data_IF_768766548034
#
_entry.id   IF_768766548034
#
_cell.length_a   1.000
_cell.length_b   1.000
_cell.length_c   1.000
_cell.angle_alpha   90.00
_cell.angle_beta   90.00
_cell.angle_gamma   90.00
#
_symmetry.space_group_name_H-M   'P 1'
#
loop_
_entity.id
_entity.type
_entity.pdbx_description
1 polymer ?
#
# COMPACT_ATOMS: atom_id res chain seq x y z
N UNK A 1 1.25 63.04 -4.14
CA UNK A 1 1.87 62.03 -4.71
C UNK A 1 1.41 61.19 -5.99
N UNK A 2 2.13 61.33 -7.24
CA UNK A 2 1.07 61.19 -8.65
C UNK A 2 0.62 60.04 -9.26
N UNK A 3 -0.32 59.44 -9.62
CA UNK A 3 -0.95 58.50 -9.79
C UNK A 3 -0.30 57.26 -10.62
N UNK A 4 0.66 57.62 -11.20
CA UNK A 4 1.17 56.72 -11.90
C UNK A 4 2.36 56.07 -11.36
N UNK A 5 2.75 56.99 -9.82
CA UNK A 5 3.95 56.09 -9.21
C UNK A 5 2.96 55.10 -7.91
N UNK A 6 2.15 55.42 -7.67
CA UNK A 6 1.30 54.57 -6.99
C UNK A 6 0.57 53.28 -8.49
N UNK A 7 0.56 53.48 -9.21
CA UNK A 7 0.32 52.21 -10.10
C UNK A 7 1.83 51.54 -10.55
N UNK A 8 2.90 51.86 -10.57
CA UNK A 8 4.45 51.27 -10.31
C UNK A 8 4.72 50.76 -9.66
N UNK A 9 3.59 51.17 -8.03
CA UNK A 9 4.03 50.20 -7.01
C UNK A 9 3.37 49.32 -6.66
N UNK A 10 2.18 49.72 -6.88
CA UNK A 10 1.26 48.41 -7.11
C UNK A 10 1.73 47.15 -8.16
N UNK A 11 2.29 47.72 -9.53
CA UNK A 11 2.91 46.60 -10.04
C UNK A 11 4.56 46.10 -9.90
N UNK A 12 4.91 47.01 -9.25
CA UNK A 12 5.98 46.10 -8.53
C UNK A 12 6.03 45.24 -7.58
N UNK A 13 4.95 45.74 -6.46
CA UNK A 13 4.91 45.10 -5.47
C UNK A 13 3.93 43.27 -5.76
N UNK A 14 3.46 43.43 -7.07
CA UNK A 14 2.81 41.93 -7.66
C UNK A 14 3.74 41.16 -8.41
N UNK A 15 4.60 41.93 -8.92
CA UNK A 15 5.55 41.45 -9.56
C UNK A 15 6.72 40.90 -8.61
N UNK A 16 7.35 41.42 -7.22
CA UNK A 16 7.89 40.42 -6.04
C UNK A 16 7.05 39.60 -5.20
N UNK A 17 5.87 39.58 -5.29
CA UNK A 17 4.88 38.67 -5.10
C UNK A 17 4.75 37.70 -5.15
N UNK A 18 4.50 37.54 -6.87
CA UNK A 18 4.11 36.61 -7.79
C UNK A 18 5.21 36.26 -8.71
N UNK A 19 6.32 37.25 -8.94
CA UNK A 19 7.17 36.93 -9.96
C UNK A 19 9.29 36.46 -9.88
N UNK A 20 9.25 36.86 -8.63
CA UNK A 20 10.14 36.25 -7.45
C UNK A 20 10.70 35.69 -6.82
N UNK A 21 11.27 34.44 -6.76
CA UNK A 21 11.47 33.43 -5.43
C UNK A 21 10.03 32.54 -4.90
N UNK A 22 8.99 32.85 -5.09
CA UNK A 22 7.79 31.94 -4.64
C UNK A 22 7.65 31.05 -5.42
N UNK A 23 7.86 30.83 -6.61
CA UNK A 23 7.95 29.27 -7.31
C UNK A 23 9.19 28.38 -6.85
N UNK A 24 9.97 28.60 -6.09
CA UNK A 24 10.94 27.67 -4.97
C UNK A 24 10.44 27.35 -3.91
N UNK A 25 10.26 28.37 -3.69
CA UNK A 25 9.41 28.88 -2.10
C UNK A 25 8.22 27.75 -1.74
N UNK A 26 7.44 27.88 -2.81
CA UNK A 26 5.76 27.34 -2.76
C UNK A 26 6.17 25.54 -3.32
N UNK A 27 7.34 25.48 -4.20
CA UNK A 27 7.72 23.96 -4.45
C UNK A 27 8.26 23.54 -3.11
N UNK A 28 8.53 23.82 -2.40
CA UNK A 28 9.44 23.34 -1.27
C UNK A 28 8.39 23.37 -0.07
N UNK A 29 7.08 23.42 0.07
CA UNK A 29 5.87 23.38 1.00
C UNK A 29 5.27 21.87 0.47
N UNK A 30 5.48 21.03 -0.59
CA UNK A 30 5.21 20.17 -1.44
C UNK A 30 6.76 19.10 -1.39
N UNK A 31 7.76 18.85 -0.32
CA UNK A 31 8.42 18.40 -0.42
C UNK A 31 7.97 16.67 -0.70
N UNK A 32 8.47 16.33 -1.48
CA UNK A 32 8.62 15.33 -2.64
C UNK A 32 9.02 13.68 -1.33
N UNK A 33 7.67 13.51 -1.49
CA UNK A 33 7.88 12.43 -0.06
C UNK A 33 8.39 10.62 -0.60
N UNK A 34 9.56 10.88 -0.45
CA UNK A 34 10.47 9.60 -0.49
C UNK A 34 9.90 8.29 0.65
N UNK A 35 9.25 6.98 -0.05
CA UNK A 35 8.75 6.34 0.79
C UNK A 35 9.03 4.41 0.32
N UNK A 36 9.68 4.08 1.87
CA UNK A 36 10.03 3.07 2.02
C UNK A 36 8.92 2.15 2.21
N UNK A 37 8.75 0.76 1.39
CA UNK A 37 7.92 -0.51 2.13
C UNK A 37 8.58 -1.27 2.16
N UNK A 38 8.37 -2.02 3.96
CA UNK A 38 8.17 -3.07 4.19
C UNK A 38 7.19 -4.18 3.99
N UNK A 39 7.23 -5.50 3.35
CA UNK A 39 6.53 -6.40 3.69
C UNK A 39 6.51 -7.44 4.22
N UNK A 40 5.34 -8.49 5.27
CA UNK A 40 5.15 -9.00 5.62
C UNK A 40 4.45 -10.56 5.02
N UNK A 41 4.70 -11.53 4.96
CA UNK A 41 3.55 -12.39 5.11
C UNK A 41 3.57 -13.88 5.58
N UNK A 42 2.82 -14.38 6.46
CA UNK A 42 3.38 -15.51 6.80
C UNK A 42 2.08 -16.65 7.42
N UNK A 43 1.75 -17.08 6.37
CA UNK A 43 0.40 -18.33 6.54
C UNK A 43 1.19 -19.55 6.90
N UNK A 44 0.38 -20.44 7.51
CA UNK A 44 0.65 -21.54 8.00
C UNK A 44 0.84 -22.31 7.13
N UNK A 45 1.61 -23.28 6.49
CA UNK A 45 1.59 -24.24 5.30
C UNK A 45 2.14 -23.87 4.19
N UNK A 46 2.26 -22.59 4.39
CA UNK A 46 3.09 -21.84 2.93
C UNK A 46 4.30 -22.64 2.17
N UNK A 47 3.82 -22.95 0.97
CA UNK A 47 5.34 -23.57 -0.02
C UNK A 47 6.26 -24.44 0.76
N UNK A 48 7.29 -24.21 0.54
CA UNK A 48 7.85 -23.09 0.54
C UNK A 48 8.95 -22.65 -0.83
N UNK A 49 8.74 -23.47 -1.66
CA UNK A 49 10.02 -24.32 -2.65
C UNK A 49 10.53 -23.00 -3.66
N UNK A 50 10.91 -22.95 -4.79
CA UNK A 50 11.40 -22.18 -5.67
C UNK A 50 9.83 -22.08 -7.02
N UNK A 51 9.29 -23.74 -6.86
CA UNK A 51 7.72 -23.47 -8.10
C UNK A 51 6.87 -22.66 -6.89
N UNK A 52 6.60 -22.94 -6.30
CA UNK A 52 5.17 -22.24 -4.99
C UNK A 52 6.37 -20.79 -5.15
N UNK A 53 7.66 -20.40 -5.35
CA UNK A 53 7.58 -18.68 -5.48
C UNK A 53 7.02 -18.28 -6.55
N UNK A 54 7.12 -18.53 -7.80
CA UNK A 54 6.62 -18.36 -8.84
C UNK A 54 4.91 -17.98 -8.72
N UNK A 55 4.32 -18.97 -7.53
CA UNK A 55 2.76 -18.52 -7.81
C UNK A 55 2.66 -17.75 -6.43
N UNK A 56 3.71 -16.90 -5.91
CA UNK A 56 3.17 -16.00 -5.01
C UNK A 56 3.15 -14.58 -5.22
N UNK A 57 2.09 -14.19 -6.25
CA UNK A 57 2.36 -13.34 -6.74
C UNK A 57 1.29 -12.10 -5.82
N UNK A 58 1.65 -10.96 -5.66
CA UNK A 58 0.84 -10.05 -4.99
C UNK A 58 1.20 -8.23 -5.59
N UNK A 59 -0.05 -7.72 -5.40
CA UNK A 59 -0.08 -6.58 -5.90
C UNK A 59 -0.65 -5.74 -4.46
N UNK A 60 0.10 -4.53 -4.61
CA UNK A 60 -0.43 -3.48 -3.79
C UNK A 60 -0.63 -2.12 -4.50
N UNK A 61 -1.52 -1.37 -4.75
CA UNK A 61 -1.70 -0.17 -5.14
C UNK A 61 -1.92 1.12 -3.67
N UNK A 62 -1.15 1.32 -3.96
CA UNK A 62 -1.39 3.08 -2.60
C UNK A 62 -1.19 4.05 -3.88
N UNK A 63 -2.89 4.74 -3.78
CA UNK A 63 -3.10 5.83 -5.07
C UNK A 63 -2.57 4.94 -6.28
N UNK A 64 -2.05 6.41 -7.00
CA UNK A 64 -1.69 5.98 -8.59
C UNK A 64 -0.66 5.04 -8.83
N UNK A 65 0.31 4.77 -7.69
CA UNK A 65 1.50 3.90 -7.52
C UNK A 65 1.12 2.23 -6.93
N UNK A 66 1.95 1.43 -7.81
CA UNK A 66 2.35 -0.01 -7.95
C UNK A 66 3.98 -0.33 -7.43
N UNK A 67 3.99 -0.47 -6.07
CA UNK A 67 5.47 -0.80 -5.56
C UNK A 67 5.77 -2.17 -5.90
N UNK A 68 7.00 -2.33 -5.87
CA UNK A 68 7.12 -3.93 -6.60
C UNK A 68 7.85 -4.37 -5.60
N UNK A 69 6.73 -5.18 -4.95
CA UNK A 69 6.23 -6.50 -3.69
C UNK A 69 7.04 -7.17 -4.44
N UNK A 70 8.25 -8.13 -3.86
CA UNK A 70 8.88 -9.09 -4.10
C UNK A 70 7.99 -10.40 -3.64
N UNK A 71 7.67 -11.77 -4.24
CA UNK A 71 6.98 -12.89 -3.84
C UNK A 71 7.59 -13.66 -2.20
N UNK A 72 8.49 -12.82 -2.03
CA UNK A 72 9.50 -13.54 -0.86
C UNK A 72 7.97 -13.72 0.17
N UNK A 73 7.96 -14.79 0.98
CA UNK A 73 7.07 -15.07 2.62
C UNK A 73 8.05 -14.69 3.57
N UNK A 74 8.20 -14.61 4.75
CA UNK A 74 8.24 -14.20 5.96
C UNK A 74 7.77 -13.00 6.46
N UNK A 75 9.21 -12.32 7.50
CA UNK A 75 8.71 -11.00 8.22
C UNK A 75 9.25 -9.85 7.36
N UNK A 76 8.74 -8.52 8.00
CA UNK A 76 9.24 -7.82 6.90
C UNK A 76 10.52 -7.53 6.51
N UNK A 77 10.40 -7.37 5.47
CA UNK A 77 11.83 -7.22 4.21
C UNK A 77 11.22 -6.59 3.22
N UNK A 78 12.54 -6.33 2.30
CA UNK A 78 12.43 -5.49 1.47
C UNK A 78 12.82 -3.59 1.86
N UNK A 79 13.01 -3.09 0.56
CA UNK A 79 13.33 -1.69 1.06
C UNK A 79 13.23 -1.12 -0.53
N UNK A 80 12.50 -1.69 -1.14
CA UNK A 80 12.04 -1.61 -2.56
C UNK A 80 12.27 -0.31 -3.32
N UNK A 81 11.28 0.82 -2.45
CA UNK A 81 11.19 2.00 -3.85
C UNK A 81 11.01 2.99 -3.12
N UNK A 82 11.62 4.41 -3.78
CA UNK A 82 11.50 5.54 -3.39
C UNK A 82 10.56 6.47 -4.29
N UNK A 83 9.05 6.47 -3.23
CA UNK A 83 8.06 7.22 -4.21
C UNK A 83 8.42 8.61 -3.98
N UNK A 84 7.27 9.88 -4.55
CA UNK A 84 7.44 11.28 -4.65
C UNK A 84 6.30 12.26 -4.84
N UNK A 85 5.56 12.25 -3.83
CA UNK A 85 4.42 12.77 -3.72
C UNK A 85 3.60 12.68 -3.03
N UNK A 86 2.01 13.01 -2.63
CA UNK A 86 1.39 12.98 -1.69
C UNK A 86 0.57 11.30 -1.51
N UNK A 87 0.37 10.90 -0.65
CA UNK A 87 0.10 9.34 -0.22
C UNK A 87 -1.03 9.68 0.77
N UNK A 88 -1.69 10.71 1.46
CA UNK A 88 -2.74 10.94 2.51
C UNK A 88 -3.79 10.37 1.60
N UNK A 89 -4.87 10.13 2.38
CA UNK A 89 -5.86 9.64 1.69
C UNK A 89 -6.30 9.15 0.56
N UNK A 90 -4.75 8.91 0.19
CA UNK A 90 -5.10 7.88 -1.38
C UNK A 90 -5.59 6.30 -1.05
N UNK A 91 -6.11 6.31 -2.09
CA UNK A 91 -6.58 4.48 -2.11
C UNK A 91 -5.97 3.19 -2.00
N UNK A 92 -6.26 2.42 -1.13
CA UNK A 92 -5.78 1.41 -1.06
C UNK A 92 -6.03 -0.03 -1.81
N UNK A 93 -5.66 -0.70 -2.96
CA UNK A 93 -5.93 -1.63 -3.40
C UNK A 93 -4.44 -2.98 -3.17
N UNK A 94 -4.50 -3.67 -2.75
CA UNK A 94 -4.16 -5.20 -2.73
C UNK A 94 -5.28 -6.28 -3.35
N UNK A 95 -3.83 -6.74 -3.60
CA UNK A 95 -4.63 -8.33 -4.24
C UNK A 95 -3.23 -9.41 -4.16
N UNK A 96 -3.44 -10.43 -3.32
CA UNK A 96 -2.53 -11.88 -3.19
C UNK A 96 -2.99 -12.55 -3.48
N UNK A 97 -2.30 -13.83 -4.03
CA UNK A 97 -2.31 -15.45 -3.89
C UNK A 97 -1.49 -16.18 -3.32
N UNK A 98 -1.90 -17.24 -2.39
CA UNK A 98 -1.12 -17.63 -1.09
C UNK A 98 -1.19 -19.21 -1.63
N UNK A 99 -0.34 -19.83 -2.01
CA UNK A 99 -0.02 -21.46 -2.08
C UNK A 99 0.12 -21.90 -0.93
N UNK A 100 -0.49 -23.01 -0.46
CA UNK A 100 -0.40 -23.80 1.11
C UNK A 100 -0.68 -25.28 0.44
N UNK A 101 -0.02 -25.97 1.18
CA UNK A 101 0.18 -27.43 0.97
C UNK A 101 -1.40 -27.84 0.57
N UNK A 102 -2.56 -27.75 1.36
CA UNK A 102 -3.65 -27.67 1.16
C UNK A 102 -4.36 -26.59 -0.12
N UNK A 103 -4.30 -25.72 -0.26
CA UNK A 103 -5.01 -25.18 -1.63
C UNK A 103 -3.80 -23.68 -2.10
N UNK A 104 -4.97 -23.12 -2.86
CA UNK A 104 -4.48 -21.81 -3.39
C UNK A 104 -5.24 -20.64 -2.90
N UNK A 105 -5.24 -19.90 -2.06
CA UNK A 105 -5.71 -18.99 -1.64
C UNK A 105 -5.45 -17.76 -2.21
N UNK A 106 -6.79 -16.91 -2.88
CA UNK A 106 -6.77 -15.59 -3.78
C UNK A 106 -8.11 -14.85 -2.75
N UNK A 107 -7.20 -13.30 -2.41
CA UNK A 107 -7.63 -12.20 -1.41
C UNK A 107 -7.55 -11.07 -2.05
N UNK A 108 -8.64 -10.22 -2.17
CA UNK A 108 -8.97 -8.60 -2.48
C UNK A 108 -9.06 -7.75 -1.13
N UNK A 109 -8.52 -6.40 -1.53
CA UNK A 109 -8.66 -6.26 -0.80
C UNK A 109 -8.81 -4.40 -1.49
N UNK A 110 -9.75 -3.50 -0.91
CA UNK A 110 -10.16 -2.45 -1.31
C UNK A 110 -10.36 -1.20 0.07
N UNK A 111 -9.45 -0.04 -0.29
CA UNK A 111 -10.29 0.87 1.16
C UNK A 111 -11.61 0.95 0.82
N UNK A 112 -12.50 1.91 1.64
CA UNK A 112 -13.88 2.52 1.26
C UNK A 112 -13.48 3.49 0.96
N UNK A 113 -14.45 4.71 0.25
CA UNK A 113 -14.74 6.07 0.28
C UNK A 113 -13.44 6.47 1.37
N UNK A 114 -13.27 7.50 1.04
CA UNK A 114 -12.73 8.38 2.16
C UNK A 114 -11.68 7.77 3.81
N UNK A 115 -11.46 6.46 3.16
CA UNK A 115 -10.53 5.99 4.14
C UNK A 115 -9.27 5.41 3.38
N UNK A 116 -8.51 6.33 3.05
CA UNK A 116 -7.04 6.19 2.28
C UNK A 116 -6.07 5.85 3.30
N UNK A 117 -5.04 5.96 2.70
CA UNK A 117 -3.92 5.68 3.26
C UNK A 117 -3.57 7.43 4.79
N UNK A 118 -3.30 6.75 5.74
CA UNK A 118 -3.18 8.01 6.97
C UNK A 118 -1.95 7.71 7.14
N UNK A 119 -1.09 8.90 7.16
CA UNK A 119 0.42 8.96 6.72
C UNK A 119 0.74 9.71 8.26
N UNK A 120 1.67 8.91 8.38
CA UNK A 120 2.57 9.67 10.22
C UNK A 120 3.37 11.10 9.74
N UNK A 121 3.63 11.46 10.76
CA UNK A 121 4.33 12.54 10.36
C UNK A 121 5.70 12.17 10.26
N UNK A 122 6.33 13.04 9.38
CA UNK A 122 7.88 12.83 8.95
C UNK A 122 8.78 13.26 9.47
N UNK A 123 8.26 13.79 11.28
CA UNK A 123 9.62 14.41 12.07
C UNK A 123 10.75 14.97 11.89
N UNK A 124 10.96 15.76 10.69
CA UNK A 124 12.16 16.51 9.82
C UNK A 124 12.63 15.24 9.22
N UNK A 125 12.50 14.24 8.95
CA UNK A 125 13.12 13.18 8.19
C UNK A 125 12.59 13.31 6.67
N UNK A 126 13.45 13.08 5.72
CA UNK A 126 13.07 13.23 4.30
C UNK A 126 11.87 12.14 3.35
N UNK A 127 11.84 11.16 4.15
CA UNK A 127 11.46 10.40 3.94
C UNK A 127 10.35 9.63 4.81
N UNK A 128 9.26 8.82 4.79
CA UNK A 128 8.64 7.77 6.06
C UNK A 128 8.51 6.29 5.34
N UNK A 129 8.41 5.47 6.32
CA UNK A 129 7.90 4.46 5.65
C UNK A 129 6.60 3.50 5.92
N UNK A 130 6.04 2.79 5.43
CA UNK A 130 4.82 1.78 5.39
C UNK A 130 5.19 0.37 5.34
N UNK A 131 4.90 -0.14 6.57
CA UNK A 131 4.81 -1.67 7.06
C UNK A 131 3.65 -2.25 6.51
N UNK A 132 3.56 -3.43 5.03
CA UNK A 132 2.42 -3.85 5.14
C UNK A 132 2.48 -5.28 5.20
N UNK A 133 1.07 -5.94 5.66
CA UNK A 133 1.14 -7.26 5.63
C UNK A 133 -0.52 -8.06 4.70
N UNK A 134 0.04 -8.73 3.87
CA UNK A 134 -1.12 -9.62 3.23
C UNK A 134 -1.33 -11.01 4.10
N UNK A 135 -2.63 -10.52 5.17
CA UNK A 135 -3.01 -11.83 5.77
C UNK A 135 -2.09 -12.13 7.15
N UNK A 136 -1.66 -12.64 7.56
CA UNK A 136 -0.64 -12.79 8.98
C UNK A 136 0.63 -12.60 8.90
N UNK A 137 0.92 -11.65 9.80
CA UNK A 137 2.37 -10.99 9.71
C UNK A 137 3.43 -12.16 10.55
N UNK A 138 4.60 -12.15 10.29
CA UNK A 138 5.50 -12.80 11.03
C UNK A 138 6.58 -11.92 12.07
N UNK A 139 6.49 -11.47 13.28
CA UNK A 139 7.32 -11.12 13.96
C UNK A 139 7.99 -11.94 14.89
N UNK A 140 8.49 -11.06 16.20
CA UNK A 140 9.29 -11.43 17.01
C UNK A 140 7.88 -11.35 18.14
N UNK A 141 8.17 -12.18 19.79
CA UNK A 141 7.42 -11.86 20.80
C UNK A 141 7.50 -10.28 21.00
N UNK A 142 8.46 -10.03 21.52
CA UNK A 142 8.56 -8.49 21.69
C UNK A 142 7.40 -7.84 20.53
N UNK A 143 7.80 -8.32 19.71
CA UNK A 143 6.91 -7.15 18.58
C UNK A 143 5.06 -7.44 18.85
N UNK A 144 5.28 -8.17 19.90
CA UNK A 144 3.35 -8.53 20.03
C UNK A 144 2.86 -7.86 20.88
N UNK A 145 1.60 -7.38 21.66
CA UNK A 145 0.78 -6.76 22.92
C UNK A 145 0.36 -8.30 23.16
N UNK A 146 0.13 -8.14 24.67
CA UNK A 146 -0.01 -9.35 25.06
C UNK A 146 -1.43 -10.19 24.75
N UNK A 147 -2.60 -9.46 23.95
CA UNK A 147 -3.43 -9.86 23.52
C UNK A 147 -3.58 -10.39 22.24
N UNK A 148 -2.33 -10.18 21.43
CA UNK A 148 -2.21 -10.24 19.87
C UNK A 148 -1.41 -11.49 20.18
N UNK A 149 -0.23 -11.54 21.28
CA UNK A 149 0.50 -12.70 21.60
C UNK A 149 -0.20 -13.95 21.92
N UNK A 150 -1.19 -13.77 22.88
CA UNK A 150 -2.54 -14.86 23.41
C UNK A 150 -3.00 -15.21 22.22
N UNK A 151 -3.08 -14.89 21.00
CA UNK A 151 -3.57 -15.41 19.69
C UNK A 151 -3.03 -15.69 18.38
N UNK A 152 -1.71 -15.27 19.07
CA UNK A 152 -0.40 -15.59 18.07
C UNK A 152 0.09 -17.25 17.45
N UNK A 153 0.47 -17.69 16.65
CA UNK A 153 0.76 -18.88 16.55
C UNK A 153 2.01 -19.04 16.13
N UNK A 154 2.84 -20.33 17.11
CA UNK A 154 4.16 -19.89 16.30
C UNK A 154 4.97 -20.56 15.05
N UNK A 155 5.79 -19.67 14.57
CA UNK A 155 5.92 -19.40 13.23
C UNK A 155 7.43 -19.69 13.07
N UNK A 156 8.08 -20.16 13.82
CA UNK A 156 9.66 -20.38 13.27
C UNK A 156 10.55 -20.90 15.08
N UNK A 157 11.47 -21.70 15.16
CA UNK A 157 11.95 -21.97 16.43
C UNK A 157 13.78 -20.87 16.01
N UNK A 158 14.42 -21.41 17.29
CA UNK A 158 16.19 -21.27 17.07
C UNK A 158 16.72 -22.37 16.91
N UNK A 159 18.04 -22.80 16.80
CA UNK A 159 18.45 -24.06 16.24
C UNK A 159 18.76 -24.59 17.81
N UNK A 160 17.89 -24.03 18.94
CA UNK A 160 17.86 -24.87 19.86
C UNK A 160 16.32 -25.38 20.50
N UNK A 161 15.42 -25.57 19.61
CA UNK A 161 14.13 -25.66 19.75
C UNK A 161 13.28 -24.43 20.47
N UNK A 162 13.79 -23.33 21.28
CA UNK A 162 12.98 -22.37 21.36
C UNK A 162 12.30 -21.37 20.46
N UNK A 163 10.93 -21.20 20.45
CA UNK A 163 10.35 -20.31 19.88
C UNK A 163 10.71 -18.99 19.63
N UNK A 164 10.79 -18.89 18.70
CA UNK A 164 11.38 -17.41 17.97
C UNK A 164 10.94 -16.63 16.89
N UNK A 165 9.83 -16.74 16.63
CA UNK A 165 9.27 -15.98 15.86
C UNK A 165 7.45 -16.44 15.72
N UNK A 166 6.64 -15.42 16.27
CA UNK A 166 5.18 -15.63 15.72
C UNK A 166 4.80 -14.97 14.69
N UNK A 167 3.29 -16.01 14.62
CA UNK A 167 2.37 -15.05 13.48
C UNK A 167 1.25 -14.99 14.13
N UNK A 168 1.15 -14.01 13.84
CA UNK A 168 -0.21 -12.65 14.42
C UNK A 168 -1.21 -12.07 13.17
N UNK A 169 -2.42 -12.04 12.89
CA UNK A 169 -3.44 -11.63 12.20
C UNK A 169 -4.51 -12.73 11.52
N UNK A 170 -5.38 -12.15 10.95
CA UNK A 170 -6.21 -13.15 10.02
C UNK A 170 -5.84 -13.09 8.65
N UNK A 171 -6.73 -14.04 8.23
CA UNK A 171 -6.29 -14.78 6.91
C UNK A 171 -6.72 -13.84 5.33
N UNK A 172 -7.65 -12.86 5.70
CA UNK A 172 -8.16 -12.00 4.62
C UNK A 172 -8.26 -10.31 4.94
N UNK A 173 -7.09 -10.41 5.93
CA UNK A 173 -7.36 -8.44 6.41
C UNK A 173 -5.93 -8.22 5.53
N UNK A 174 -5.67 -7.11 4.95
CA UNK A 174 -4.41 -6.09 4.72
C UNK A 174 -4.22 -5.54 5.88
N UNK A 175 -2.84 -5.77 6.69
CA UNK A 175 -2.70 -4.77 7.50
C UNK A 175 -1.44 -3.68 7.52
N UNK A 176 -1.89 -2.46 7.53
CA UNK A 176 -0.89 -1.35 7.13
C UNK A 176 -0.14 -0.22 8.25
N UNK A 177 1.05 0.11 8.35
CA UNK A 177 1.07 1.62 9.30
C UNK A 177 2.29 1.62 8.59
N UNK A 178 1.98 3.75 8.89
CA UNK A 178 2.81 4.51 8.42
C UNK A 178 3.61 5.08 9.57
N UNK A 179 4.80 5.42 9.15
CA UNK A 179 5.71 6.55 10.45
C UNK A 179 7.57 6.30 9.88
N UNK A 180 7.84 6.22 11.15
CA UNK A 180 9.53 6.16 10.94
C UNK A 180 10.04 4.68 11.69
N UNK A 181 10.24 4.07 11.27
CA UNK A 181 10.99 2.75 11.83
C UNK A 181 11.29 1.44 10.38
N UNK A 182 12.48 1.04 10.86
CA UNK A 182 12.84 -0.25 10.17
C UNK A 182 12.19 -1.31 10.04
N UNK A 183 12.15 -2.54 9.06
CA UNK A 183 11.81 -3.63 9.18
C UNK A 183 11.67 -4.36 10.26
N UNK A 184 13.23 -4.36 11.10
CA UNK A 184 13.70 -4.98 12.37
C UNK A 184 12.66 -4.50 13.67
N UNK A 185 12.42 -2.70 13.29
CA UNK A 185 11.35 -2.13 14.69
C UNK A 185 10.06 -3.24 14.19
N UNK A 186 9.37 -2.70 12.68
CA UNK A 186 8.10 -3.51 12.99
C UNK A 186 8.25 -5.04 12.83
N UNK A 187 9.11 -5.40 13.63
CA UNK A 187 9.18 -7.26 14.11
C UNK A 187 9.01 -7.06 15.45
N UNK A 188 9.97 -6.00 16.23
CA UNK A 188 10.17 -6.13 17.73
C UNK A 188 9.66 -4.90 18.09
N UNK A 189 8.86 -4.17 17.82
CA UNK A 189 7.56 -2.81 19.00
C UNK A 189 6.86 -3.39 18.09
N UNK A 190 5.84 -3.41 19.54
CA UNK A 190 4.64 -3.77 19.10
C UNK A 190 3.60 -2.54 18.89
N UNK A 191 2.62 -2.59 17.78
CA UNK A 191 2.22 -1.49 16.96
C UNK A 191 0.66 -2.04 16.48
N UNK A 192 -0.05 -0.67 16.97
CA UNK A 192 -1.24 -0.98 16.12
C UNK A 192 -1.60 -0.43 14.75
N UNK A 193 -1.66 -1.49 13.90
CA UNK A 193 -1.52 -1.24 12.59
C UNK A 193 -3.21 -1.11 12.27
N UNK A 194 -3.44 -0.35 10.97
CA UNK A 194 -4.97 -0.38 10.80
C UNK A 194 -4.88 -1.60 9.89
N UNK A 195 -6.18 -1.93 9.80
CA UNK A 195 -7.02 -2.89 9.52
C UNK A 195 -7.82 -3.15 8.03
N UNK A 196 -7.80 -3.35 7.03
CA UNK A 196 -8.76 -3.49 5.90
C UNK A 196 -9.05 -4.53 5.47
N UNK A 197 -10.47 -4.80 5.73
CA UNK A 197 -11.26 -6.22 6.09
C UNK A 197 -11.53 -6.24 3.96
N UNK A 198 -10.26 -7.53 3.64
CA UNK A 198 -10.54 -8.49 2.38
C UNK A 198 -11.73 -9.21 2.29
N UNK A 199 -11.70 -9.57 1.18
CA UNK A 199 -12.37 -11.35 0.62
C UNK A 199 -11.83 -11.75 -0.17
N UNK A 200 -12.07 -13.09 -0.07
CA UNK A 200 -11.59 -14.15 -0.68
C UNK A 200 -12.48 -14.37 -2.15
N UNK A 201 -11.45 -14.42 -2.95
CA UNK A 201 -12.11 -14.39 -4.46
C UNK A 201 -11.55 -15.65 -5.20
N UNK A 202 -12.10 -16.05 -6.55
CA UNK A 202 -11.66 -17.19 -7.43
C UNK A 202 -10.68 -17.23 -7.72
N UNK A 203 -9.78 -18.42 -8.10
CA UNK A 203 -8.67 -17.96 -8.96
C UNK A 203 -9.20 -16.95 -10.68
N UNK A 204 -10.12 -17.60 -11.13
CA UNK A 204 -10.69 -16.70 -12.67
C UNK A 204 -10.49 -15.19 -11.86
N UNK A 205 -11.74 -14.98 -11.15
CA UNK A 205 -11.58 -13.42 -10.58
C UNK A 205 -10.10 -12.89 -10.10
N UNK A 206 -9.34 -13.58 -9.59
CA UNK A 206 -8.13 -12.87 -9.39
C UNK A 206 -7.07 -12.85 -10.89
N UNK A 207 -7.14 -14.14 -11.62
CA UNK A 207 -6.22 -13.44 -12.73
C UNK A 207 -6.64 -12.83 -13.65
N UNK A 208 -8.17 -12.29 -13.50
CA UNK A 208 -8.98 -10.77 -14.37
C UNK A 208 -8.11 -9.95 -13.64
N UNK A 209 -8.36 -9.42 -12.45
CA UNK A 209 -7.85 -8.18 -11.78
C UNK A 209 -6.25 -8.22 -12.22
N UNK A 210 -5.57 -9.39 -11.88
CA UNK A 210 -4.42 -9.01 -11.90
C UNK A 210 -3.80 -9.12 -13.65
N UNK A 211 -4.95 -9.15 -14.29
CA UNK A 211 -4.50 -8.93 -15.81
C UNK A 211 -4.53 -7.52 -16.10
N UNK A 212 -6.27 -6.65 -15.08
CA UNK A 212 -6.37 -5.57 -15.59
C UNK A 212 -5.24 -4.79 -14.30
N UNK A 213 -4.90 -4.96 -13.60
CA UNK A 213 -3.60 -3.97 -12.58
C UNK A 213 -2.54 -4.17 -13.75
N UNK A 214 -1.87 -4.95 -14.27
CA UNK A 214 -0.91 -5.34 -14.91
C UNK A 214 -1.15 -5.29 -16.76
N UNK A 215 -1.93 -4.86 -16.82
CA UNK A 215 -2.67 -4.67 -18.49
C UNK A 215 -2.19 -2.79 -19.02
N UNK A 216 -2.25 -2.42 -19.74
CA UNK A 216 -2.12 -1.46 -20.19
C UNK A 216 -2.30 0.25 -19.77
N UNK A 217 -4.05 0.20 -18.78
CA UNK A 217 -4.34 0.72 -17.72
C UNK A 217 -3.73 0.52 -16.32
N UNK A 218 -3.00 -0.22 -16.56
CA UNK A 218 -2.01 -0.49 -14.94
C UNK A 218 -2.83 0.18 -13.64
N UNK A 219 -2.36 1.03 -13.00
CA UNK A 219 -2.71 1.99 -11.78
C UNK A 219 -4.52 2.37 -11.59
N UNK A 220 -4.92 2.91 -12.58
CA UNK A 220 -6.22 3.51 -12.80
C UNK A 220 -7.16 2.46 -12.58
N UNK A 221 -7.12 1.01 -13.19
CA UNK A 221 -8.50 0.31 -12.89
C UNK A 221 -8.01 -1.18 -12.50
N UNK A 222 -6.85 -0.66 -11.10
CA UNK A 222 -6.76 -1.57 -10.11
C UNK A 222 -8.10 -2.03 -9.40
N UNK A 223 -8.94 -2.19 -9.84
CA UNK A 223 -10.08 -2.75 -8.67
C UNK A 223 -11.19 -3.86 -9.23
N UNK A 224 -12.11 -4.30 -8.41
CA UNK A 224 -13.09 -4.94 -9.38
C UNK A 224 -14.28 -4.37 -8.84
N UNK A 225 -15.47 -4.71 -10.21
CA UNK A 225 -16.57 -4.43 -10.60
C UNK A 225 -17.38 -5.15 -10.71
N UNK A 226 -18.60 -5.00 -11.27
CA UNK A 226 -19.80 -5.87 -11.50
C UNK A 226 -19.94 -6.84 -12.27
N UNK A 227 -18.54 -6.33 -13.61
CA UNK A 227 -18.12 -7.05 -14.65
C UNK A 227 -17.39 -8.14 -14.14
N UNK A 228 -17.14 -8.61 -13.05
CA UNK A 228 -16.57 -9.78 -12.01
C UNK A 228 -17.33 -11.20 -12.82
N UNK A 229 -16.86 -12.17 -13.04
CA UNK A 229 -17.14 -13.28 -13.46
C UNK A 229 -17.44 -13.76 -11.83
N UNK A 230 -18.99 -14.52 -11.90
CA UNK A 230 -19.51 -15.62 -10.68
C UNK A 230 -18.98 -14.43 -9.64
N UNK A 231 -19.23 -13.13 -9.38
CA UNK A 231 -19.49 -12.53 -7.99
C UNK A 231 -20.77 -13.40 -7.23
N UNK A 232 -20.35 -13.34 -5.87
CA UNK A 232 -21.50 -13.73 -5.37
C UNK A 232 -22.16 -12.81 -4.58
N UNK A 233 -23.37 -13.01 -3.78
CA UNK A 233 -23.66 -11.56 -3.29
C UNK A 233 -23.01 -10.45 -2.45
N UNK A 234 -21.90 -11.39 -1.36
CA UNK A 234 -20.97 -10.78 -0.60
C UNK A 234 -20.13 -10.56 -1.33
N UNK A 235 -19.11 -10.81 -2.24
CA UNK A 235 -18.79 -10.28 -3.06
C UNK A 235 -19.28 -8.46 -3.95
N UNK A 236 -20.63 -8.73 -4.51
CA UNK A 236 -20.84 -7.69 -4.77
C UNK A 236 -21.38 -6.75 -3.59
N UNK A 237 -21.87 -7.00 -2.89
CA UNK A 237 -21.86 -5.83 -1.29
C UNK A 237 -20.46 -5.50 -1.35
N UNK A 238 -19.20 -6.21 -1.13
CA UNK A 238 -18.19 -5.68 -1.04
C UNK A 238 -18.02 -4.43 -1.72
N UNK A 239 -17.55 -4.79 -3.03
CA UNK A 239 -17.50 -3.95 -4.43
C UNK A 239 -18.46 -2.91 -4.14
N UNK A 240 -19.56 -2.89 -4.01
CA UNK A 240 -20.39 -1.68 -3.91
C UNK A 240 -20.25 -0.82 -3.13
N UNK A 241 -19.94 -1.34 -1.49
CA UNK A 241 -19.27 -0.69 -0.27
C UNK A 241 -18.18 0.24 -0.34
N UNK A 242 -17.36 -0.28 -1.55
CA UNK A 242 -16.14 0.41 -2.11
C UNK A 242 -15.56 0.77 -2.74
N UNK A 243 -17.05 1.43 -4.01
CA UNK A 243 -16.94 2.15 -4.85
C UNK A 243 -16.66 3.19 -4.68
N UNK A 244 -15.81 4.02 -5.72
CA UNK A 244 -15.70 5.26 -5.45
C UNK A 244 -15.86 6.47 -6.50
N UNK A 245 -15.65 7.64 -6.02
CA UNK A 245 -16.63 8.33 -6.59
C UNK A 245 -16.46 8.19 -8.31
N UNK A 246 -15.04 8.45 -8.31
CA UNK A 246 -14.51 8.34 -10.19
C UNK A 246 -14.09 6.64 -10.72
N UNK A 247 -14.86 6.22 -9.84
CA UNK A 247 -14.57 4.77 -10.79
C UNK A 247 -15.43 4.41 -11.95
N UNK A 248 -16.36 5.07 -12.07
CA UNK A 248 -16.87 4.94 -13.36
C UNK A 248 -16.39 5.86 -14.27
N UNK A 249 -15.71 6.86 -14.37
CA UNK A 249 -15.25 7.87 -15.05
C UNK A 249 -13.79 6.27 -15.53
N UNK A 250 -12.78 6.10 -14.39
CA UNK A 250 -11.95 5.23 -14.48
C UNK A 250 -11.93 3.42 -15.36
N UNK A 251 -13.21 3.72 -15.22
CA UNK A 251 -13.41 2.56 -16.32
C UNK A 251 -14.18 2.35 -17.32
N UNK A 252 -14.22 3.93 -17.19
CA UNK A 252 -14.36 4.31 -19.00
C UNK A 252 -13.42 4.22 -19.70
N UNK A 253 -12.21 4.40 -19.09
CA UNK A 253 -11.02 4.70 -19.98
C UNK A 253 -10.52 5.83 -20.54
N UNK A 254 -11.44 7.20 -20.11
CA UNK A 254 -11.38 8.45 -20.47
C UNK A 254 -10.57 9.20 -19.17
N UNK A 255 -10.00 8.23 -18.01
CA UNK A 255 -8.84 9.30 -17.23
C UNK A 255 -7.86 9.30 -17.48
N UNK A 256 -7.08 9.91 -17.59
CA UNK A 256 -5.88 10.16 -17.95
C UNK A 256 -4.91 9.09 -17.15
N UNK A 257 -3.76 8.72 -17.73
CA UNK A 257 -3.08 7.44 -17.68
C UNK A 257 -1.62 8.32 -16.33
N UNK A 258 -1.65 7.97 -14.77
CA UNK A 258 -0.43 9.20 -14.16
C UNK A 258 0.82 8.93 -15.15
N UNK A 259 1.32 9.70 -15.44
CA UNK A 259 2.60 9.96 -15.52
C UNK A 259 3.57 9.25 -14.65
N UNK A 260 4.12 8.05 -15.36
CA UNK A 260 4.98 7.41 -14.55
C UNK A 260 6.29 8.20 -14.06
N UNK A 261 6.47 9.14 -12.80
CA UNK A 261 7.36 9.69 -12.43
C UNK A 261 8.63 8.44 -12.00
N UNK A 262 8.63 7.77 -13.08
CA UNK A 262 10.33 6.79 -13.32
C UNK A 262 11.17 7.74 -12.52
N UNK A 263 11.91 7.71 -11.21
CA UNK A 263 13.12 8.15 -10.97
C UNK A 263 14.29 7.86 -12.21
N UNK A 264 14.45 8.76 -12.78
CA UNK A 264 15.56 8.78 -14.06
C UNK A 264 16.95 8.37 -13.49
N UNK A 265 17.50 8.48 -12.44
CA UNK A 265 18.34 7.65 -11.29
C UNK A 265 17.92 6.20 -10.91
N UNK A 266 17.87 5.33 -11.70
CA UNK A 266 18.53 4.05 -11.32
C UNK A 266 19.92 3.77 -11.98
#
# INVERSE_FOLDING_TARGET
MNNTIKLLLIFITTQTLFGCSATRYISSIFHEEVVYIYTSTSYPDQLKDSKSKKLRQRTLILGPYMPNISGGGGAFGGRNHAYVGPMEGKEIVALWRMPTKQKILHYYVRSEPDKGIIRASREGHYSYNVGVAFGPMRVFKEGLTENQFKNSQIAGYTAYGNPLYYRWGDWDKLYYVTGIFTGRELQKIPRKFHEIQGIAITAEQYDKLYERCHGGWKTVRCFMDESFPNLTPEQLAYIQSRKHPDDDYRLSGQHPIPERRINRYN
#
